data_IF_621255012602
#
_entry.id   IF_621255012602
#
_cell.length_a   1.000
_cell.length_b   1.000
_cell.length_c   1.000
_cell.angle_alpha   90.00
_cell.angle_beta   90.00
_cell.angle_gamma   90.00
#
_symmetry.space_group_name_H-M   'P 1'
#
loop_
_entity.id
_entity.type
_entity.pdbx_description
1 polymer ?
#
# COMPACT_ATOMS: atom_id res chain seq x y z
N UNK A 1 -25.64 12.76 -30.69
CA UNK A 1 -25.08 12.41 -28.55
C UNK A 1 -23.40 12.70 -28.64
N UNK A 2 -22.73 13.52 -28.63
CA UNK A 2 -21.21 13.63 -28.88
C UNK A 2 -21.45 13.10 -27.04
N UNK A 3 -19.96 12.42 -27.11
CA UNK A 3 -19.40 12.14 -25.52
C UNK A 3 -18.15 13.54 -25.18
N UNK A 4 -18.27 13.63 -24.26
CA UNK A 4 -17.22 14.44 -23.64
C UNK A 4 -15.87 13.40 -22.36
N UNK A 5 -15.01 13.11 -23.32
CA UNK A 5 -13.76 12.42 -22.60
C UNK A 5 -13.11 13.05 -22.19
N UNK A 6 -12.66 12.51 -20.66
CA UNK A 6 -11.87 13.43 -19.24
C UNK A 6 -10.59 12.68 -19.14
N UNK A 7 -9.27 12.78 -19.03
CA UNK A 7 -8.63 12.05 -18.37
C UNK A 7 -7.84 12.74 -17.34
N UNK A 8 -7.73 12.22 -16.19
CA UNK A 8 -7.04 12.29 -14.84
C UNK A 8 -5.62 11.73 -14.84
N UNK A 9 -4.65 12.98 -14.67
CA UNK A 9 -3.36 12.91 -15.15
C UNK A 9 -2.72 12.34 -13.62
N UNK A 10 -3.20 12.95 -12.48
CA UNK A 10 -2.28 12.75 -11.15
C UNK A 10 -3.69 12.51 -10.43
N UNK A 11 -3.22 11.92 -8.53
CA UNK A 11 -4.29 11.67 -7.85
C UNK A 11 -4.45 13.07 -7.63
N UNK A 12 -6.06 12.76 -6.93
CA UNK A 12 -6.53 13.92 -6.20
C UNK A 12 -7.96 14.13 -6.77
N UNK A 13 -8.65 15.21 -5.99
CA UNK A 13 -10.18 15.15 -6.04
C UNK A 13 -9.99 16.57 -6.93
N UNK A 14 -10.83 17.11 -7.60
CA UNK A 14 -11.38 17.78 -7.82
C UNK A 14 -13.12 17.95 -8.49
N UNK A 15 -13.71 19.25 -9.45
CA UNK A 15 -14.54 18.85 -9.80
C UNK A 15 -15.29 19.93 -11.25
N UNK A 16 -15.76 19.02 -11.71
CA UNK A 16 -15.95 19.94 -13.39
C UNK A 16 -17.36 20.55 -13.13
N UNK A 17 -16.95 21.83 -13.29
CA UNK A 17 -17.99 22.90 -13.34
C UNK A 17 -18.91 22.66 -14.78
N UNK A 18 -19.99 22.32 -14.81
CA UNK A 18 -20.74 22.35 -15.91
C UNK A 18 -21.86 23.28 -16.24
N UNK A 19 -21.45 24.68 -17.14
CA UNK A 19 -22.59 25.56 -17.04
C UNK A 19 -23.46 26.00 -18.50
N UNK A 20 -24.74 25.73 -18.51
CA UNK A 20 -25.66 25.90 -20.32
C UNK A 20 -26.39 26.77 -19.33
N UNK A 21 -26.37 28.15 -19.99
CA UNK A 21 -27.45 29.16 -19.20
C UNK A 21 -27.76 29.48 -18.14
N UNK A 22 -28.60 29.26 -17.62
CA UNK A 22 -28.72 29.45 -15.83
C UNK A 22 -28.33 28.16 -15.07
N UNK A 23 -28.14 27.07 -16.00
CA UNK A 23 -27.88 25.94 -15.16
C UNK A 23 -26.47 25.43 -14.79
N UNK A 24 -26.05 25.16 -13.65
CA UNK A 24 -24.64 24.69 -13.02
C UNK A 24 -24.74 23.40 -12.56
N UNK A 25 -24.24 22.09 -12.96
CA UNK A 25 -23.79 21.26 -12.16
C UNK A 25 -21.96 21.03 -12.16
N UNK A 26 -21.90 20.44 -10.95
CA UNK A 26 -20.71 20.14 -10.70
C UNK A 26 -20.42 18.48 -10.40
N UNK A 27 -19.79 18.34 -11.31
CA UNK A 27 -19.34 17.02 -11.40
C UNK A 27 -17.89 16.74 -10.96
N UNK A 28 -18.13 15.91 -9.67
CA UNK A 28 -16.82 15.57 -8.94
C UNK A 28 -15.97 14.34 -9.65
N UNK A 29 -14.66 14.45 -9.76
CA UNK A 29 -13.73 13.85 -10.11
C UNK A 29 -12.93 13.62 -9.56
N UNK A 30 -12.62 11.92 -9.18
CA UNK A 30 -11.65 11.49 -8.11
C UNK A 30 -10.85 11.08 -9.25
N UNK A 31 -9.45 10.70 -9.13
CA UNK A 31 -8.05 9.92 -9.94
C UNK A 31 -7.66 9.27 -8.33
N UNK A 32 -7.65 7.72 -8.82
CA UNK A 32 -7.01 7.07 -7.15
C UNK A 32 -5.27 7.16 -7.24
N UNK A 33 -5.10 6.57 -6.09
CA UNK A 33 -3.16 6.18 -6.04
C UNK A 33 -3.07 5.11 -7.26
N UNK A 34 -2.27 4.48 -7.75
CA UNK A 34 -1.79 3.15 -8.12
C UNK A 34 -1.27 2.55 -7.28
N UNK A 35 -0.90 3.07 -6.29
CA UNK A 35 -0.81 2.35 -4.95
C UNK A 35 -1.79 1.95 -4.63
N UNK A 36 -1.86 0.78 -4.08
CA UNK A 36 -2.93 -0.10 -3.68
C UNK A 36 -2.65 -0.75 -2.17
N UNK A 37 -1.66 -0.16 -1.52
CA UNK A 37 -2.02 -0.13 0.09
C UNK A 37 -2.31 0.38 0.75
N UNK A 38 -2.88 0.65 2.04
CA UNK A 38 -3.51 1.20 3.10
C UNK A 38 -2.10 0.90 4.13
N UNK A 39 -1.56 2.07 4.43
CA UNK A 39 -0.60 2.13 6.20
C UNK A 39 -0.95 3.03 6.78
N UNK A 40 0.30 3.14 7.67
CA UNK A 40 -0.34 4.44 9.04
C UNK A 40 0.55 4.07 9.80
N UNK A 41 0.53 5.04 11.12
CA UNK A 41 1.31 4.98 12.06
C UNK A 41 0.97 3.35 12.73
N UNK A 42 2.24 3.03 12.83
CA UNK A 42 2.16 1.38 14.16
C UNK A 42 3.74 1.36 14.62
N UNK A 43 3.10 0.75 16.13
CA UNK A 43 4.18 0.28 17.21
C UNK A 43 3.85 -1.01 17.27
N UNK A 44 5.40 -1.83 17.06
CA UNK A 44 5.23 -3.28 17.29
C UNK A 44 6.30 -3.76 17.12
N UNK A 45 6.72 -5.22 18.24
CA UNK A 45 7.84 -5.78 17.72
C UNK A 45 9.29 -5.19 18.15
N UNK A 46 9.51 -3.98 18.84
CA UNK A 46 10.56 -2.97 19.11
C UNK A 46 10.60 -1.96 17.79
N UNK A 47 10.05 -1.93 16.33
CA UNK A 47 10.03 -1.17 15.61
C UNK A 47 8.66 -0.16 16.10
N UNK A 48 9.00 1.42 15.25
CA UNK A 48 7.88 2.07 14.80
C UNK A 48 7.59 2.62 13.44
N UNK A 49 6.68 3.24 13.42
CA UNK A 49 6.71 3.48 12.25
C UNK A 49 5.87 4.74 12.01
N UNK A 50 6.12 6.12 11.52
CA UNK A 50 5.57 6.84 11.25
C UNK A 50 5.38 7.40 9.90
N UNK A 51 4.66 8.49 9.43
CA UNK A 51 4.20 8.79 8.13
C UNK A 51 4.84 10.52 7.68
N UNK A 52 5.73 10.10 6.80
CA UNK A 52 6.29 11.34 6.41
C UNK A 52 5.41 12.35 5.32
N UNK A 53 5.50 13.67 5.21
CA UNK A 53 4.86 14.69 4.78
C UNK A 53 4.69 14.19 3.28
N UNK A 54 5.61 13.32 2.55
CA UNK A 54 4.90 12.90 1.24
C UNK A 54 4.35 11.62 0.92
N UNK A 55 3.95 10.65 2.45
CA UNK A 55 3.20 9.95 2.42
C UNK A 55 4.38 8.71 2.66
N UNK A 56 5.56 8.45 2.30
CA UNK A 56 6.53 7.24 3.08
C UNK A 56 6.11 7.19 3.73
N UNK A 57 6.69 5.66 4.65
CA UNK A 57 7.10 5.39 6.27
C UNK A 57 8.53 5.40 6.61
N UNK A 58 8.66 6.45 8.02
CA UNK A 58 9.32 6.44 8.21
C UNK A 58 9.50 5.60 9.05
N UNK A 59 10.49 4.41 9.36
CA UNK A 59 10.84 3.30 10.19
C UNK A 59 12.31 3.63 11.08
N UNK A 60 11.51 3.24 12.36
CA UNK A 60 12.94 3.16 13.42
C UNK A 60 12.87 2.06 14.59
N UNK A 61 13.85 2.00 15.14
CA UNK A 61 13.98 0.88 16.58
C UNK A 61 14.63 -0.29 16.17
N UNK A 62 14.71 -1.22 16.55
CA UNK A 62 15.46 -2.54 16.62
C UNK A 62 14.39 -3.61 16.82
N UNK A 63 13.74 -4.31 15.68
CA UNK A 63 13.23 -5.61 15.76
C UNK A 63 13.33 -6.54 17.10
N UNK A 64 12.65 -7.21 17.42
CA UNK A 64 12.57 -7.76 18.82
C UNK A 64 13.38 -9.08 18.34
N UNK A 65 13.45 -9.81 17.13
CA UNK A 65 13.74 -10.96 16.54
C UNK A 65 13.77 -11.02 15.13
N UNK A 66 14.41 -11.99 14.77
CA UNK A 66 14.40 -12.37 12.99
C UNK A 66 12.69 -12.69 12.89
N UNK A 67 11.43 -12.26 11.73
CA UNK A 67 10.32 -12.41 11.64
C UNK A 67 9.37 -11.42 11.97
N UNK A 68 10.03 -10.72 13.20
CA UNK A 68 8.67 -10.19 13.86
C UNK A 68 8.76 -8.44 13.14
N UNK A 69 7.75 -7.72 13.16
CA UNK A 69 7.69 -6.68 12.12
C UNK A 69 6.22 -6.17 12.79
N UNK A 70 5.51 -5.42 12.01
CA UNK A 70 4.29 -4.43 11.65
C UNK A 70 3.63 -4.99 10.89
N UNK A 71 2.33 -4.72 10.96
CA UNK A 71 1.44 -4.94 9.73
C UNK A 71 -0.21 -4.05 9.97
N UNK A 72 -0.76 -4.05 8.15
CA UNK A 72 -1.73 -3.36 8.59
C UNK A 72 -2.82 -4.18 7.27
N UNK A 73 -4.03 -4.50 7.71
CA UNK A 73 -4.85 -5.45 7.21
C UNK A 73 -6.27 -4.13 6.52
N UNK A 74 -6.56 -4.39 5.09
CA UNK A 74 -7.60 -3.70 4.56
C UNK A 74 -7.94 -4.18 3.38
N UNK A 75 -9.28 -3.50 3.00
CA UNK A 75 -10.07 -4.33 1.78
C UNK A 75 -9.36 -4.57 0.68
N UNK A 76 -9.40 -5.81 0.10
CA UNK A 76 -8.94 -5.97 -1.48
C UNK A 76 -9.16 -5.51 -2.38
N UNK A 77 -8.26 -4.23 -3.36
CA UNK A 77 -9.06 -3.52 -4.01
C UNK A 77 -9.25 -3.90 -5.32
N UNK A 78 -8.73 -5.03 -5.48
CA UNK A 78 -8.25 -5.64 -6.96
C UNK A 78 -8.49 -6.76 -7.25
N UNK A 79 -8.80 -7.34 -8.54
CA UNK A 79 -8.14 -8.84 -8.61
C UNK A 79 -7.26 -8.99 -10.01
N UNK A 80 -6.99 -10.29 -10.24
CA UNK A 80 -5.80 -10.05 -10.94
C UNK A 80 -4.29 -10.49 -10.58
N UNK A 81 -3.13 -9.83 -11.40
CA UNK A 81 -1.99 -10.15 -10.71
C UNK A 81 -1.58 -8.61 -10.22
N UNK A 82 -0.43 -8.97 -9.30
CA UNK A 82 -0.37 -7.71 -8.47
C UNK A 82 1.15 -8.22 -8.23
N UNK A 83 1.97 -6.68 -8.72
CA UNK A 83 3.49 -6.59 -8.21
C UNK A 83 3.87 -6.06 -6.76
N UNK A 84 4.44 -6.11 -5.88
CA UNK A 84 4.95 -5.39 -4.69
C UNK A 84 6.55 -4.98 -4.90
N UNK A 85 7.19 -3.61 -4.73
CA UNK A 85 8.33 -3.08 -4.75
C UNK A 85 8.21 -1.69 -4.34
N UNK A 86 9.51 -2.01 -3.53
CA UNK A 86 9.94 -1.17 -2.34
C UNK A 86 11.57 -0.33 -3.40
N UNK A 87 11.40 0.96 -4.12
CA UNK A 87 12.28 1.46 -4.85
C UNK A 87 13.39 2.13 -3.39
N UNK A 88 12.76 2.29 -2.07
CA UNK A 88 13.93 2.52 -0.92
C UNK A 88 13.33 2.10 0.12
N UNK A 89 14.22 0.27 -0.36
CA UNK A 89 14.06 -0.29 0.63
C UNK A 89 15.23 -0.26 1.98
N UNK A 90 15.05 -0.14 3.00
CA UNK A 90 15.36 -0.19 4.52
C UNK A 90 16.52 -1.59 4.57
N UNK A 91 17.71 -1.61 4.76
CA UNK A 91 18.67 -3.23 4.87
C UNK A 91 18.11 -3.85 5.89
N UNK A 92 17.63 -5.20 5.70
CA UNK A 92 17.41 -6.14 6.95
C UNK A 92 15.70 -6.06 7.35
N UNK A 93 14.75 -5.13 6.33
CA UNK A 93 13.71 -5.93 6.95
C UNK A 93 12.64 -5.63 5.32
N UNK A 94 11.85 -6.23 4.80
CA UNK A 94 11.09 -6.79 4.01
C UNK A 94 9.98 -6.55 3.94
N UNK A 95 9.29 -5.96 3.23
CA UNK A 95 7.80 -6.30 2.88
C UNK A 95 6.85 -7.13 2.32
N UNK A 96 5.52 -7.47 2.60
CA UNK A 96 5.33 -8.73 2.19
C UNK A 96 3.47 -8.32 1.85
N UNK A 97 2.95 -9.01 0.97
CA UNK A 97 1.05 -8.74 1.03
C UNK A 97 0.71 -10.24 0.98
N UNK A 98 -0.02 -10.42 2.22
CA UNK A 98 -0.72 -11.58 2.32
C UNK A 98 -2.26 -11.43 1.98
N UNK A 99 -2.70 -12.44 1.32
CA UNK A 99 -3.88 -12.33 0.61
C UNK A 99 -4.51 -13.09 1.80
N UNK A 100 -6.02 -12.86 2.07
CA UNK A 100 -7.01 -13.14 3.15
C UNK A 100 -8.33 -13.40 2.75
N UNK A 101 -8.84 -14.48 3.42
CA UNK A 101 -10.09 -15.01 3.25
C UNK A 101 -11.26 -13.87 4.11
N UNK A 102 -12.99 -14.20 3.57
CA UNK A 102 -13.75 -13.30 5.10
C UNK A 102 -13.33 -13.27 6.57
N UNK A 103 -12.72 -14.11 6.98
CA UNK A 103 -12.53 -15.26 7.96
C UNK A 103 -11.26 -14.25 8.52
N UNK A 104 -10.31 -13.98 7.87
CA UNK A 104 -9.11 -13.47 7.87
C UNK A 104 -7.98 -14.36 7.97
N UNK A 105 -8.33 -15.41 7.18
CA UNK A 105 -7.40 -16.47 7.47
C UNK A 105 -6.34 -16.25 5.68
N UNK A 106 -4.93 -16.74 6.17
CA UNK A 106 -4.27 -16.35 4.85
C UNK A 106 -4.68 -17.23 3.70
N UNK A 107 -4.83 -16.87 2.22
CA UNK A 107 -5.06 -17.53 0.69
C UNK A 107 -3.63 -17.13 0.42
N UNK A 108 -3.22 -19.10 -0.03
CA UNK A 108 -2.12 -19.45 -0.62
C UNK A 108 -0.90 -18.70 -0.49
N UNK A 109 -0.03 -18.18 -1.30
CA UNK A 109 1.21 -17.64 -0.96
C UNK A 109 1.04 -16.24 -0.98
N UNK A 110 2.02 -15.37 -0.74
CA UNK A 110 2.23 -14.02 -0.12
C UNK A 110 3.29 -13.31 -1.30
N UNK A 111 2.75 -12.00 -2.04
CA UNK A 111 3.54 -11.13 -2.94
C UNK A 111 5.02 -10.53 -1.89
N UNK A 112 6.45 -10.79 -1.98
CA UNK A 112 6.90 -10.36 -1.59
C UNK A 112 7.33 -9.08 -2.47
N UNK A 113 8.21 -7.64 -1.45
CA UNK A 113 8.69 -7.10 -2.40
C UNK A 113 10.43 -7.24 -3.48
N UNK A 114 10.15 -6.82 -4.82
CA UNK A 114 11.15 -7.16 -5.54
C UNK A 114 11.01 -8.73 -6.22
N UNK A 115 9.48 -9.37 -5.88
CA UNK A 115 9.43 -10.65 -6.27
C UNK A 115 8.73 -10.38 -7.50
N UNK A 116 8.55 -11.44 -8.78
CA UNK A 116 6.99 -11.98 -9.79
C UNK A 116 6.35 -11.09 -8.99
N UNK A 117 5.81 -10.80 -10.02
CA UNK A 117 3.57 -10.41 -10.14
C UNK A 117 3.17 -11.52 -9.35
N UNK A 118 2.08 -12.00 -8.95
CA UNK A 118 1.32 -13.23 -8.52
C UNK A 118 -0.46 -12.04 -8.43
N UNK A 119 -1.20 -13.69 -9.44
CA UNK A 119 -2.82 -13.65 -8.83
C UNK A 119 -2.94 -13.59 -7.67
N UNK A 120 -3.87 -12.49 -7.70
CA UNK A 120 -5.02 -12.20 -6.57
C UNK A 120 -5.40 -14.26 -6.30
N UNK A 121 -5.55 -14.67 -5.29
CA UNK A 121 -5.91 -15.74 -5.41
C UNK A 121 -7.96 -15.47 -5.00
N UNK A 122 -8.41 -16.40 -5.84
CA UNK A 122 -9.77 -16.33 -5.58
C UNK A 122 -10.15 -16.64 -3.90
N UNK A 123 -11.39 -15.91 -4.08
CA UNK A 123 -11.76 -15.59 -2.18
C UNK A 123 -11.34 -14.75 -0.89
N UNK A 124 -9.73 -13.75 -1.93
CA UNK A 124 -9.35 -12.83 -1.08
C UNK A 124 -10.61 -11.59 -0.74
N UNK A 125 -10.52 -11.38 0.54
CA UNK A 125 -11.21 -10.18 0.85
C UNK A 125 -10.73 -8.79 1.29
N UNK A 126 -9.37 -9.16 2.14
CA UNK A 126 -8.35 -8.19 2.70
C UNK A 126 -7.21 -8.63 2.12
N UNK A 127 -6.23 -7.76 2.32
CA UNK A 127 -4.96 -7.89 2.16
C UNK A 127 -4.50 -7.42 3.41
N UNK A 128 -3.63 -8.04 3.79
CA UNK A 128 -2.46 -8.27 5.15
C UNK A 128 -0.97 -7.29 4.27
N UNK A 129 -0.78 -6.13 4.81
CA UNK A 129 0.54 -5.70 4.04
C UNK A 129 1.52 -5.86 5.59
N UNK A 130 3.03 -5.95 5.35
CA UNK A 130 3.61 -6.87 6.69
C UNK A 130 5.39 -6.36 6.35
N UNK A 131 5.44 -5.36 6.90
CA UNK A 131 7.23 -5.11 7.10
C UNK A 131 7.59 -6.15 8.11
N UNK A 132 8.70 -6.79 7.77
CA UNK A 132 9.29 -7.59 8.58
C UNK A 132 10.73 -7.66 8.69
N UNK A 133 11.69 -8.66 9.84
CA UNK A 133 12.91 -8.32 10.15
C UNK A 133 13.13 -9.51 9.35
N UNK A 134 14.43 -9.28 8.76
CA UNK A 134 14.77 -10.61 7.87
C UNK A 134 16.25 -11.12 8.72
N UNK A 135 16.62 -9.89 9.87
CA UNK A 135 18.05 -10.00 10.21
C UNK A 135 17.84 -11.39 11.29
N UNK A 136 18.83 -12.74 11.20
CA UNK A 136 19.13 -13.02 12.46
C UNK A 136 19.65 -12.40 13.50
N UNK A 137 20.41 -11.65 13.73
CA UNK A 137 20.25 -10.81 14.73
C UNK A 137 19.70 -9.35 14.64
N UNK A 138 18.40 -8.87 15.11
CA UNK A 138 18.16 -7.18 14.16
C UNK A 138 19.35 -6.12 14.32
N UNK A 139 18.96 -5.35 14.31
CA UNK A 139 19.97 -4.13 13.97
C UNK A 139 19.04 -3.14 14.13
N UNK A 140 19.85 -1.89 14.52
CA UNK A 140 18.87 -0.53 14.84
C UNK A 140 18.49 0.07 13.01
N UNK A 141 16.98 0.37 13.09
CA UNK A 141 16.64 0.43 12.24
C UNK A 141 16.55 2.65 11.89
N UNK A 142 16.28 3.24 11.12
CA UNK A 142 16.23 4.52 10.96
C UNK A 142 16.49 4.75 9.40
N UNK A 143 14.84 4.61 9.26
CA UNK A 143 15.04 5.38 7.42
C UNK A 143 13.65 5.14 6.99
N UNK A 144 13.80 5.61 5.69
CA UNK A 144 12.31 5.93 4.65
C UNK A 144 11.63 4.88 3.60
N UNK A 145 10.77 4.34 3.86
CA UNK A 145 10.63 3.02 3.07
C UNK A 145 9.39 3.72 2.00
N UNK A 146 9.98 3.98 0.93
CA UNK A 146 8.69 4.34 0.06
C UNK A 146 8.67 2.52 -1.03
N UNK A 147 7.44 2.06 -0.41
CA UNK A 147 6.55 0.67 -0.92
C UNK A 147 5.35 0.84 -1.35
N UNK A 148 5.27 0.17 -2.75
CA UNK A 148 3.95 0.38 -3.46
C UNK A 148 3.57 -0.94 -4.15
N UNK A 149 2.27 -1.51 -3.55
CA UNK A 149 1.17 -2.60 -4.14
C UNK A 149 0.86 -2.07 -5.46
N UNK A 150 0.95 -2.74 -7.00
CA UNK A 150 0.28 -2.00 -8.15
C UNK A 150 -0.24 -3.33 -8.56
N UNK A 151 -1.43 -2.95 -9.75
CA UNK A 151 -2.17 -4.04 -10.26
C UNK A 151 -0.96 -4.62 -11.90
N UNK A 152 -1.25 -5.50 -12.57
CA UNK A 152 -0.21 -6.42 -13.25
C UNK A 152 1.26 -6.20 -12.65
N UNK A 153 1.70 -6.56 -13.77
CA UNK A 153 3.24 -7.02 -13.95
C UNK A 153 4.54 -6.07 -14.12
N UNK A 154 3.83 -4.48 -14.57
CA UNK A 154 4.88 -3.45 -14.15
C UNK A 154 4.83 -2.58 -13.72
N UNK A 155 6.25 -1.96 -13.36
CA UNK A 155 6.67 -1.41 -12.31
C UNK A 155 7.02 0.15 -12.71
N UNK A 156 6.27 0.82 -11.64
CA UNK A 156 5.76 2.30 -11.58
C UNK A 156 6.65 3.20 -10.72
N UNK A 157 7.11 4.55 -11.24
CA UNK A 157 7.90 5.21 -10.03
C UNK A 157 6.58 5.26 -9.06
N UNK A 158 7.28 5.69 -7.44
CA UNK A 158 6.22 5.29 -6.36
C UNK A 158 5.75 6.35 -6.37
N UNK A 159 4.25 5.66 -5.95
CA UNK A 159 3.21 7.00 -5.29
C UNK A 159 2.85 6.78 -3.92
N UNK A 160 2.09 7.87 -3.19
CA UNK A 160 1.46 7.83 -2.00
C UNK A 160 0.41 7.12 -2.05
N UNK A 161 -0.08 5.99 -1.25
CA UNK A 161 -1.16 5.24 -1.26
C UNK A 161 -2.49 6.22 -0.58
N UNK A 162 -3.48 6.35 -1.12
CA UNK A 162 -4.99 7.11 -0.79
C UNK A 162 -5.26 6.48 0.49
N UNK A 163 -4.80 5.91 1.47
CA UNK A 163 -4.82 6.14 2.86
C UNK A 163 -3.49 5.90 3.89
N UNK A 164 -2.91 6.52 4.30
CA UNK A 164 -1.71 6.80 5.44
C UNK A 164 -2.05 6.87 6.31
N UNK A 165 -3.25 6.74 6.94
CA UNK A 165 -3.90 6.95 8.55
C UNK A 165 -4.41 5.13 8.81
N UNK A 166 -4.07 4.63 8.60
CA UNK A 166 -4.77 3.37 8.68
C UNK A 166 -3.48 2.63 9.93
N UNK A 167 -4.07 2.66 11.21
CA UNK A 167 -3.38 2.10 12.27
C UNK A 167 -2.79 0.79 11.93
N UNK A 168 -1.84 0.00 12.18
CA UNK A 168 -0.92 -0.96 11.92
C UNK A 168 -0.56 -1.29 13.46
N UNK A 169 -0.02 -2.41 13.44
CA UNK A 169 -0.23 -3.67 15.09
C UNK A 169 1.44 -4.10 14.56
N UNK A 170 1.50 -4.97 15.70
CA UNK A 170 2.31 -5.93 15.85
C UNK A 170 2.35 -7.00 15.35
N UNK A 171 3.76 -8.13 14.05
CA UNK A 171 3.14 -9.18 13.36
C UNK A 171 3.92 -9.98 13.53
N UNK A 172 3.62 -11.09 13.88
CA UNK A 172 4.83 -12.57 13.79
C UNK A 172 5.10 -12.88 12.72
#
# INVERSE_FOLDING_TARGET
MSKLNITGVKPGSTSLKLTAGTVTKNVPVTVKSRNLLSYGPAEGNGLTATVNSDGSLHITGTASKQWAGMAWVFPCPVQGNVTLRSPTPIPGLTGNVKFLDAKGQPLGNQVVSGSNAMAVPAGTVNLRFEILCTEATPTAKDGDLRIQLESGDTGHDWMRPDNTSLRGGAVN
#
